data_IF_712249360690
#
_entry.id   IF_712249360690
#
_cell.length_a   1.000
_cell.length_b   1.000
_cell.length_c   1.000
_cell.angle_alpha   90.00
_cell.angle_beta   90.00
_cell.angle_gamma   90.00
#
_symmetry.space_group_name_H-M   'P 1'
#
loop_
_entity.id
_entity.type
_entity.pdbx_description
1 polymer ?
#
# COMPACT_ATOMS: atom_id res chain seq x y z
N UNK A 1 -5.95 -15.94 -58.96
CA UNK A 1 -6.34 -15.89 -60.33
C UNK A 1 -5.21 -14.68 -60.92
N UNK A 2 -5.07 -15.57 -62.22
CA UNK A 2 -3.48 -14.69 -62.65
C UNK A 2 -3.90 -13.74 -63.60
N UNK A 3 -3.67 -12.78 -64.16
CA UNK A 3 -3.56 -11.56 -64.99
C UNK A 3 -4.16 -12.56 -66.47
N UNK A 4 -3.97 -13.77 -66.49
CA UNK A 4 -4.81 -14.21 -67.81
C UNK A 4 -5.68 -14.98 -67.25
N UNK A 5 -6.58 -14.64 -66.28
CA UNK A 5 -7.82 -15.02 -66.14
C UNK A 5 -7.52 -16.97 -65.27
N UNK A 6 -6.47 -17.38 -65.63
CA UNK A 6 -6.31 -19.14 -65.02
C UNK A 6 -6.38 -19.37 -63.33
N UNK A 7 -7.28 -19.97 -63.04
CA UNK A 7 -7.00 -20.32 -61.39
C UNK A 7 -6.15 -21.36 -61.03
N UNK A 8 -4.92 -20.91 -60.78
CA UNK A 8 -3.97 -21.58 -60.23
C UNK A 8 -4.16 -22.04 -58.37
N UNK A 9 -3.71 -22.89 -57.63
CA UNK A 9 -3.93 -23.07 -56.23
C UNK A 9 -2.92 -22.93 -55.55
N UNK A 10 -2.95 -21.77 -54.42
CA UNK A 10 -1.98 -21.33 -53.74
C UNK A 10 -1.06 -22.39 -53.23
N UNK A 11 -0.83 -23.76 -53.25
CA UNK A 11 -0.37 -24.70 -52.83
C UNK A 11 1.07 -24.80 -53.99
N UNK A 12 0.48 -24.28 -55.07
CA UNK A 12 1.47 -24.21 -55.94
C UNK A 12 2.58 -23.20 -56.91
N UNK A 13 1.95 -22.15 -55.89
CA UNK A 13 3.09 -20.94 -55.89
C UNK A 13 3.92 -20.39 -54.22
N UNK A 14 3.54 -21.11 -53.34
CA UNK A 14 3.84 -21.13 -52.02
C UNK A 14 4.10 -22.95 -51.56
N UNK A 15 5.02 -22.82 -50.39
CA UNK A 15 5.12 -23.86 -49.83
C UNK A 15 4.42 -23.61 -48.24
N UNK A 16 3.32 -23.56 -48.24
CA UNK A 16 2.76 -23.88 -46.61
C UNK A 16 3.67 -24.79 -45.67
N UNK A 17 3.88 -24.13 -44.38
CA UNK A 17 4.83 -24.60 -43.40
C UNK A 17 3.83 -24.64 -42.52
N UNK A 18 3.01 -25.49 -41.44
CA UNK A 18 2.48 -25.04 -40.23
C UNK A 18 3.65 -25.13 -38.80
N UNK A 19 3.43 -23.75 -38.45
CA UNK A 19 5.02 -23.69 -37.64
C UNK A 19 3.63 -23.12 -36.18
N UNK A 20 3.84 -23.45 -34.96
CA UNK A 20 4.01 -22.85 -33.70
C UNK A 20 3.69 -21.12 -33.52
N UNK A 21 2.97 -20.28 -33.58
CA UNK A 21 2.80 -18.75 -32.92
C UNK A 21 2.59 -18.57 -31.69
N UNK A 22 2.81 -17.11 -31.13
CA UNK A 22 2.35 -17.00 -29.57
C UNK A 22 0.10 -16.72 -30.03
N UNK A 23 -0.55 -17.71 -29.06
CA UNK A 23 -1.77 -17.24 -29.12
C UNK A 23 -2.51 -16.45 -28.65
N UNK A 24 -1.14 -15.28 -27.77
CA UNK A 24 -1.92 -13.72 -27.94
C UNK A 24 -0.67 -13.19 -28.00
N UNK A 25 -1.00 -11.69 -28.41
CA UNK A 25 -0.01 -10.88 -28.62
C UNK A 25 -0.45 -9.64 -27.77
N UNK A 26 -0.23 -9.23 -26.33
CA UNK A 26 -0.57 -8.59 -25.84
C UNK A 26 0.55 -6.93 -26.22
N UNK A 27 -0.57 -5.64 -25.90
CA UNK A 27 0.44 -4.69 -26.49
C UNK A 27 -0.09 -4.05 -24.98
N UNK A 28 0.76 -3.11 -24.50
CA UNK A 28 0.60 -1.92 -22.95
C UNK A 28 1.29 -0.87 -23.92
N UNK A 29 0.05 0.26 -23.57
CA UNK A 29 0.99 1.49 -24.83
C UNK A 29 1.45 1.72 -25.69
N UNK A 30 0.67 0.75 -26.66
CA UNK A 30 0.99 0.34 -27.93
C UNK A 30 2.43 -0.72 -28.60
N UNK A 31 3.04 -0.95 -27.41
CA UNK A 31 4.16 -1.57 -27.40
C UNK A 31 3.86 -2.89 -27.62
N UNK A 32 4.67 -3.96 -27.78
CA UNK A 32 4.27 -5.63 -27.99
C UNK A 32 4.94 -5.64 -26.71
N UNK A 33 4.23 -6.40 -25.02
CA UNK A 33 4.59 -6.77 -24.28
C UNK A 33 4.59 -8.26 -23.76
N UNK A 34 5.75 -8.90 -22.98
CA UNK A 34 5.55 -9.77 -22.62
C UNK A 34 5.08 -9.77 -21.27
N UNK A 35 4.45 -10.02 -20.65
CA UNK A 35 3.75 -10.34 -19.04
C UNK A 35 4.04 -11.78 -18.42
N UNK A 36 4.68 -11.93 -17.42
CA UNK A 36 5.32 -12.69 -16.29
C UNK A 36 4.11 -12.56 -15.24
N UNK A 37 3.63 -13.93 -14.86
CA UNK A 37 2.85 -13.37 -13.82
C UNK A 37 3.68 -14.82 -12.82
N UNK A 38 3.67 -13.30 -11.61
CA UNK A 38 4.46 -14.33 -10.45
C UNK A 38 3.52 -14.31 -9.34
N UNK A 39 3.49 -15.09 -8.93
CA UNK A 39 2.36 -15.77 -7.79
C UNK A 39 3.45 -16.39 -6.16
N UNK A 40 3.61 -15.15 -5.50
CA UNK A 40 4.44 -15.90 -4.29
C UNK A 40 3.85 -17.15 -3.85
N UNK A 41 4.62 -17.75 -2.57
CA UNK A 41 3.96 -18.15 -1.48
C UNK A 41 3.25 -17.95 -0.36
N UNK A 42 1.62 -18.73 -0.52
CA UNK A 42 0.90 -18.47 0.30
C UNK A 42 1.50 -17.72 2.59
N UNK A 43 3.00 -18.18 2.49
CA UNK A 43 3.92 -17.57 3.39
C UNK A 43 4.67 -16.17 3.79
N UNK A 44 4.61 -15.76 2.40
CA UNK A 44 5.14 -14.55 1.83
C UNK A 44 4.22 -13.49 1.60
N UNK A 45 4.62 -11.82 2.26
CA UNK A 45 3.69 -10.73 1.77
C UNK A 45 3.73 -10.13 0.60
N UNK A 46 2.37 -9.86 -0.35
CA UNK A 46 2.98 -9.29 -1.47
C UNK A 46 3.55 -8.14 -1.56
N UNK A 47 4.11 -7.50 -0.62
CA UNK A 47 5.23 -6.02 -0.20
C UNK A 47 6.61 -6.96 -0.78
N UNK A 48 6.78 -7.63 0.21
CA UNK A 48 7.70 -8.36 0.50
C UNK A 48 8.03 -9.42 -0.59
N UNK A 49 7.26 -9.79 -1.30
CA UNK A 49 7.63 -10.34 -2.89
C UNK A 49 8.15 -9.42 -3.77
N UNK A 50 7.85 -8.02 -3.51
CA UNK A 50 8.09 -7.08 -4.85
C UNK A 50 9.00 -6.94 -4.48
N UNK A 51 9.59 -6.66 -3.17
CA UNK A 51 10.97 -5.85 -3.04
C UNK A 51 11.48 -7.16 -3.54
N UNK A 52 11.62 -8.80 -3.05
CA UNK A 52 12.42 -9.13 -3.69
C UNK A 52 12.67 -9.84 -4.88
N UNK A 53 11.62 -9.02 -5.64
CA UNK A 53 11.52 -9.28 -7.49
C UNK A 53 12.11 -7.86 -7.88
N UNK A 54 12.15 -6.50 -7.34
CA UNK A 54 12.58 -5.37 -7.65
C UNK A 54 14.46 -5.75 -7.62
N UNK A 55 14.82 -6.06 -5.82
CA UNK A 55 15.75 -5.67 -5.58
C UNK A 55 17.24 -6.95 -6.18
N UNK A 56 16.48 -8.00 -6.34
CA UNK A 56 16.95 -9.40 -7.30
C UNK A 56 17.21 -9.60 -8.33
N UNK A 57 15.69 -9.39 -8.88
CA UNK A 57 15.46 -9.18 -10.81
C UNK A 57 15.79 -8.09 -11.42
N UNK A 58 14.65 -7.42 -10.85
CA UNK A 58 15.07 -5.63 -11.49
C UNK A 58 15.96 -4.68 -11.42
N UNK A 59 16.32 -4.71 -10.83
CA UNK A 59 18.04 -3.92 -10.26
C UNK A 59 18.96 -4.21 -11.15
N UNK A 60 19.44 -6.01 -11.05
CA UNK A 60 20.69 -6.75 -11.24
C UNK A 60 20.40 -6.46 -12.92
N UNK A 61 19.15 -6.73 -13.71
CA UNK A 61 18.84 -6.58 -14.85
C UNK A 61 19.15 -4.88 -15.80
N UNK A 62 18.63 -4.39 -14.93
CA UNK A 62 19.16 -2.63 -15.36
C UNK A 62 20.12 -2.27 -15.24
N UNK A 63 20.80 -3.08 -14.38
CA UNK A 63 22.71 -2.74 -13.74
C UNK A 63 23.38 -3.17 -14.66
N UNK A 64 22.96 -4.45 -15.61
CA UNK A 64 23.46 -5.42 -16.27
C UNK A 64 23.56 -5.38 -17.88
N UNK A 65 22.64 -3.45 -18.01
CA UNK A 65 22.65 -2.80 -19.06
C UNK A 65 21.67 -3.57 -20.24
N UNK A 66 19.99 -3.17 -20.03
CA UNK A 66 19.18 -3.91 -20.60
C UNK A 66 19.50 -3.12 -22.14
N UNK A 67 18.77 -3.67 -23.23
CA UNK A 67 18.68 -2.68 -24.57
C UNK A 67 17.81 -1.81 -24.41
N UNK A 68 18.13 -0.83 -24.99
CA UNK A 68 16.71 0.52 -24.83
C UNK A 68 15.83 0.56 -25.12
N UNK A 69 15.52 -0.83 -25.72
CA UNK A 69 13.65 -0.81 -26.59
C UNK A 69 13.50 -2.29 -25.59
N UNK A 70 13.86 -1.88 -24.54
CA UNK A 70 12.95 -2.94 -23.73
C UNK A 70 12.96 -1.97 -22.00
N UNK A 71 11.55 -2.25 -21.65
CA UNK A 71 11.29 -1.41 -20.45
C UNK A 71 10.81 -3.01 -19.45
N UNK A 72 10.76 -2.28 -18.57
CA UNK A 72 10.94 -3.72 -17.34
C UNK A 72 9.67 -2.99 -16.35
N UNK A 73 8.63 -2.74 -16.38
CA UNK A 73 7.64 -2.54 -15.37
C UNK A 73 6.72 -3.74 -14.32
N UNK A 74 6.94 -3.15 -12.99
CA UNK A 74 5.96 -3.72 -12.40
C UNK A 74 4.56 -3.28 -12.68
N UNK A 75 3.78 -4.33 -13.30
CA UNK A 75 2.36 -3.91 -13.16
C UNK A 75 1.63 -4.57 -12.20
N UNK A 76 -0.36 -4.33 -12.43
CA UNK A 76 -0.83 -5.58 -11.77
C UNK A 76 -1.18 -4.45 -9.98
N UNK A 77 -1.33 -5.29 -9.38
CA UNK A 77 -1.53 -5.39 -7.41
C UNK A 77 -0.66 -4.87 -7.32
N UNK A 78 0.66 -5.02 -7.51
CA UNK A 78 1.66 -4.33 -6.96
C UNK A 78 1.65 -3.00 -7.26
N UNK A 79 2.15 -2.33 -8.03
CA UNK A 79 1.88 -1.30 -8.77
C UNK A 79 0.76 0.09 -8.10
N UNK A 80 -0.33 -0.84 -7.94
CA UNK A 80 -1.27 -0.06 -6.85
C UNK A 80 -1.97 -0.06 -6.08
N UNK A 81 -0.60 -0.72 -5.10
CA UNK A 81 -0.04 -0.69 -4.04
C UNK A 81 0.87 0.54 -3.78
N UNK A 82 2.03 0.32 -4.72
CA UNK A 82 2.72 1.61 -4.34
C UNK A 82 2.48 3.05 -4.63
N UNK A 83 1.07 2.81 -5.66
CA UNK A 83 0.42 4.24 -5.91
C UNK A 83 -0.14 4.60 -5.11
N UNK A 84 -1.14 3.61 -4.22
CA UNK A 84 -1.96 3.79 -3.14
C UNK A 84 -1.28 4.03 -1.95
N UNK A 85 -0.01 3.61 -1.37
CA UNK A 85 0.74 3.85 -0.56
C UNK A 85 1.38 5.23 -0.49
N UNK A 86 1.63 6.14 -1.99
CA UNK A 86 2.15 7.50 -1.80
C UNK A 86 0.90 8.11 -1.31
N UNK A 87 -0.47 7.84 -2.32
CA UNK A 87 -1.47 8.71 -1.80
C UNK A 87 -1.89 8.69 -0.78
N UNK A 88 -2.51 7.54 0.03
CA UNK A 88 -2.56 7.84 1.39
C UNK A 88 -1.35 7.97 2.68
N UNK A 89 -0.12 8.17 2.52
CA UNK A 89 0.67 8.56 3.46
C UNK A 89 0.69 10.14 3.20
N UNK A 90 0.51 11.00 2.27
CA UNK A 90 0.20 12.39 2.19
C UNK A 90 -1.08 12.72 2.68
N UNK A 91 -2.30 11.76 2.21
CA UNK A 91 -3.62 11.68 3.51
C UNK A 91 -3.24 11.89 4.70
N UNK A 92 -2.75 11.02 4.85
CA UNK A 92 -2.81 10.85 6.23
C UNK A 92 -2.14 11.69 6.95
N UNK A 93 -1.11 12.21 6.56
CA UNK A 93 -0.05 13.46 6.65
C UNK A 93 -1.43 14.72 7.04
N UNK A 94 -2.14 15.01 6.08
CA UNK A 94 -2.64 16.19 5.63
C UNK A 94 -3.87 16.02 6.67
N UNK A 95 -4.75 14.62 7.20
CA UNK A 95 -5.62 14.63 7.78
C UNK A 95 -5.43 14.54 9.68
N UNK A 96 -3.87 14.52 9.41
CA UNK A 96 -3.26 14.80 11.19
C UNK A 96 -3.11 15.82 11.61
N UNK A 97 -2.96 16.86 10.40
CA UNK A 97 -2.49 18.56 10.87
C UNK A 97 -3.91 18.85 10.95
N UNK A 98 -5.46 18.30 9.87
CA UNK A 98 -5.95 19.20 10.53
C UNK A 98 -7.01 18.99 12.17
N UNK A 99 -7.10 17.58 11.83
CA UNK A 99 -7.09 16.89 13.52
C UNK A 99 -6.48 17.73 14.27
N UNK A 100 -5.34 18.40 14.81
CA UNK A 100 -4.36 18.66 15.72
C UNK A 100 -5.13 20.05 15.29
N UNK A 101 -5.35 21.18 14.51
CA UNK A 101 -5.63 22.38 14.36
C UNK A 101 -7.23 21.91 14.64
N UNK A 102 -8.05 21.65 14.20
CA UNK A 102 -9.67 21.17 15.21
C UNK A 102 -9.54 20.80 16.34
N UNK A 103 -8.38 20.09 16.96
CA UNK A 103 -8.59 20.10 18.46
C UNK A 103 -7.65 21.55 19.34
N UNK A 104 -6.78 22.18 18.52
CA UNK A 104 -6.29 23.40 18.97
C UNK A 104 -7.83 24.48 19.15
N UNK A 105 -8.55 24.13 17.92
CA UNK A 105 -9.36 24.98 18.57
C UNK A 105 -10.51 24.87 19.87
N UNK A 106 -10.37 23.59 19.57
CA UNK A 106 -11.29 22.98 20.58
C UNK A 106 -10.93 23.15 22.04
N UNK A 107 -9.68 22.77 22.14
CA UNK A 107 -9.08 23.06 23.92
C UNK A 107 -8.72 24.21 24.02
N UNK A 108 -8.41 25.23 22.93
CA UNK A 108 -8.31 27.00 23.30
C UNK A 108 -6.38 26.82 23.55
N UNK A 109 -5.78 25.30 23.40
CA UNK A 109 -4.29 25.36 23.65
C UNK A 109 -3.99 24.48 22.54
N UNK A 110 -2.41 25.02 22.89
CA UNK A 110 -1.82 24.26 21.53
C UNK A 110 -1.00 22.57 22.52
N UNK A 111 -1.33 23.03 23.92
CA UNK A 111 -0.91 21.73 24.20
C UNK A 111 -1.49 20.62 24.84
N UNK A 112 -3.03 20.68 24.91
CA UNK A 112 -3.57 19.31 24.86
C UNK A 112 -3.27 18.63 23.51
N UNK A 113 -4.11 19.24 22.23
CA UNK A 113 -4.06 18.17 21.39
C UNK A 113 -2.45 17.49 20.96
N UNK A 114 -1.22 18.30 21.05
CA UNK A 114 0.05 17.27 21.36
C UNK A 114 0.24 16.46 22.22
N UNK A 115 -0.48 16.47 23.33
CA UNK A 115 -0.20 15.55 24.88
C UNK A 115 -1.38 13.98 24.16
N UNK A 116 -2.48 14.31 23.25
CA UNK A 116 -3.99 13.49 23.44
C UNK A 116 -2.80 12.19 21.71
N UNK A 117 -1.95 13.43 21.23
CA UNK A 117 -1.14 13.02 20.03
C UNK A 117 0.13 12.04 20.58
N UNK A 118 0.74 12.39 21.61
CA UNK A 118 1.47 11.36 21.96
C UNK A 118 0.97 10.28 22.08
N UNK A 119 -0.12 9.75 22.62
CA UNK A 119 -0.91 8.23 22.78
C UNK A 119 -0.88 7.54 22.01
N UNK A 120 -0.89 7.67 21.03
CA UNK A 120 -0.70 7.14 19.81
C UNK A 120 0.56 5.76 19.79
N UNK A 121 2.12 6.52 19.48
CA UNK A 121 2.80 5.87 19.87
C UNK A 121 2.77 4.55 20.51
N UNK A 122 2.43 4.67 21.81
CA UNK A 122 2.21 3.64 22.54
C UNK A 122 1.22 2.39 22.06
N UNK A 123 0.00 3.20 22.30
CA UNK A 123 -0.85 2.55 20.65
C UNK A 123 -0.31 1.49 19.97
N UNK A 124 0.48 2.36 18.93
CA UNK A 124 0.96 1.43 17.55
C UNK A 124 1.68 0.57 17.90
N UNK A 125 2.80 0.70 19.15
CA UNK A 125 3.96 -0.30 19.84
C UNK A 125 2.52 -1.66 20.53
N UNK A 126 1.72 -1.14 21.21
CA UNK A 126 0.90 -2.28 21.35
C UNK A 126 0.53 -3.20 20.73
N UNK A 127 0.10 -2.85 19.53
CA UNK A 127 -0.37 -3.47 18.25
C UNK A 127 0.32 -4.02 17.56
N UNK A 128 1.80 -3.74 17.17
CA UNK A 128 2.85 -4.32 17.01
C UNK A 128 3.15 -5.78 17.87
N UNK A 129 2.81 -5.29 19.03
CA UNK A 129 2.98 -6.48 19.96
C UNK A 129 2.00 -7.53 19.96
N UNK A 130 0.71 -6.66 19.96
CA UNK A 130 -0.17 -8.04 19.44
C UNK A 130 0.08 -8.65 17.88
N UNK A 131 0.38 -8.07 17.39
CA UNK A 131 0.75 -8.97 16.02
C UNK A 131 1.68 -10.11 16.28
N UNK A 132 2.70 -9.79 16.84
CA UNK A 132 4.02 -10.22 17.02
C UNK A 132 3.63 -11.51 18.07
N UNK A 133 2.86 -11.69 18.81
CA UNK A 133 2.06 -12.78 19.16
C UNK A 133 0.73 -13.47 18.72
N UNK A 134 0.59 -13.12 17.90
CA UNK A 134 -0.44 -13.46 16.87
C UNK A 134 0.12 -14.60 16.07
N UNK A 135 1.46 -14.01 15.49
CA UNK A 135 2.14 -14.54 14.58
C UNK A 135 3.42 -15.91 14.57
N UNK A 136 2.70 -16.25 16.20
CA UNK A 136 3.44 -17.47 17.36
C UNK A 136 2.36 -18.46 16.46
N UNK A 137 0.98 -17.89 16.42
CA UNK A 137 0.37 -19.22 16.34
C UNK A 137 -0.12 -19.28 14.64
N UNK A 138 -0.55 -18.10 14.43
CA UNK A 138 -0.81 -18.01 12.61
C UNK A 138 0.00 -17.08 12.30
N UNK A 139 0.52 -17.29 10.78
CA UNK A 139 1.15 -15.90 10.18
C UNK A 139 0.57 -14.97 9.50
N UNK A 140 0.79 -13.34 10.22
CA UNK A 140 0.14 -12.18 9.46
C UNK A 140 0.65 -11.61 9.14
N UNK A 141 1.33 -11.65 8.15
CA UNK A 141 2.26 -10.54 7.40
C UNK A 141 1.84 -9.25 8.05
N UNK A 142 2.96 -8.25 7.98
CA UNK A 142 2.44 -6.62 8.10
C UNK A 142 2.15 -6.29 6.57
N UNK A 143 1.06 -6.06 6.03
CA UNK A 143 0.15 -6.11 4.97
C UNK A 143 -0.21 -4.71 4.98
N UNK A 144 -1.02 -4.39 3.71
CA UNK A 144 -1.69 -3.14 3.53
C UNK A 144 -3.04 -3.33 4.36
N UNK A 145 -3.63 -3.99 4.88
CA UNK A 145 -4.65 -4.54 5.53
C UNK A 145 -4.50 -4.24 6.68
N UNK A 146 -3.31 -4.50 7.26
CA UNK A 146 -2.95 -4.96 8.35
C UNK A 146 -2.21 -3.53 8.91
N UNK A 147 -1.25 -2.66 7.92
CA UNK A 147 -1.99 -1.12 8.40
C UNK A 147 -2.76 -0.11 8.41
N UNK A 148 -3.84 -0.25 7.57
CA UNK A 148 -5.37 -0.01 7.89
C UNK A 148 -5.56 -0.50 9.05
N UNK A 149 -5.41 -1.46 9.62
CA UNK A 149 -6.27 -1.67 11.23
C UNK A 149 -4.96 -0.96 12.35
N UNK A 150 -4.10 -0.90 12.13
CA UNK A 150 -2.94 0.50 12.56
C UNK A 150 -3.67 1.82 12.52
N UNK A 151 -3.99 2.51 11.56
CA UNK A 151 -4.57 3.73 11.32
C UNK A 151 -5.93 3.88 12.33
N UNK A 152 -6.94 2.67 11.91
CA UNK A 152 -8.02 2.72 12.35
C UNK A 152 -7.81 2.68 14.02
N UNK A 153 -7.08 1.71 14.97
CA UNK A 153 -6.49 1.75 16.60
C UNK A 153 -6.06 2.58 16.66
N UNK A 154 -5.36 3.58 15.86
CA UNK A 154 -4.90 5.28 15.96
C UNK A 154 -5.97 6.07 15.98
N UNK A 155 -7.29 6.04 15.35
CA UNK A 155 -8.68 6.41 15.15
C UNK A 155 -9.17 6.38 17.08
N UNK A 156 -9.23 5.14 17.07
CA UNK A 156 -9.85 4.94 18.33
C UNK A 156 -9.32 5.14 19.84
N UNK A 157 -7.94 4.83 19.70
CA UNK A 157 -7.12 5.83 21.18
C UNK A 157 -7.09 7.36 21.01
N UNK A 158 -6.63 7.96 19.96
CA UNK A 158 -7.05 9.39 19.94
C UNK A 158 -8.38 9.98 20.43
N UNK A 159 -9.76 9.31 19.97
CA UNK A 159 -11.15 9.16 20.44
C UNK A 159 -11.12 9.49 22.25
N UNK A 160 -10.51 8.06 22.56
CA UNK A 160 -11.00 8.39 24.30
C UNK A 160 -9.51 9.16 24.56
N UNK A 161 -8.74 9.41 24.72
CA UNK A 161 -7.51 10.24 24.73
C UNK A 161 -8.31 11.82 24.98
N UNK A 162 -8.93 12.04 24.20
CA UNK A 162 -9.80 13.39 23.61
C UNK A 162 -10.82 13.11 24.84
N UNK A 163 -11.73 12.21 24.78
CA UNK A 163 -12.40 12.63 26.05
C UNK A 163 -12.32 12.32 27.47
N UNK A 164 -11.39 11.68 27.82
CA UNK A 164 -10.26 11.99 28.63
C UNK A 164 -10.44 13.27 29.34
N UNK A 165 -9.20 13.25 28.23
CA UNK A 165 -8.73 15.19 28.48
C UNK A 165 -9.64 15.99 28.70
N UNK A 166 -10.58 15.84 27.72
CA UNK A 166 -12.05 16.96 27.87
C UNK A 166 -12.88 17.06 29.16
N UNK A 167 -12.94 15.53 29.60
CA UNK A 167 -13.93 15.05 30.61
C UNK A 167 -12.94 15.97 32.12
N UNK A 168 -11.60 15.63 32.10
CA UNK A 168 -10.75 16.27 33.65
C UNK A 168 -10.66 17.62 33.17
N UNK A 169 -10.48 18.51 32.03
CA UNK A 169 -10.67 19.47 32.18
C UNK A 169 -11.47 20.69 32.38
N UNK A 170 -12.89 19.95 31.89
CA UNK A 170 -14.49 20.30 32.64
C UNK A 170 -14.29 20.16 34.00
N UNK A 171 -13.92 19.21 34.28
CA UNK A 171 -14.04 18.69 36.18
C UNK A 171 -13.42 19.92 37.08
N UNK A 172 -11.84 19.91 36.04
CA UNK A 172 -11.08 21.25 37.39
C UNK A 172 -11.67 22.48 36.72
N UNK A 173 -12.15 22.47 36.00
CA UNK A 173 -13.07 24.45 35.72
C UNK A 173 -14.44 24.71 36.65
N UNK A 174 -15.25 23.21 36.46
CA UNK A 174 -16.48 23.24 37.28
C UNK A 174 -16.71 23.25 38.96
N UNK A 175 -15.22 22.21 39.41
CA UNK A 175 -15.43 21.92 40.38
C UNK A 175 -14.21 22.55 41.61
N UNK A 176 -13.47 23.34 41.23
CA UNK A 176 -12.02 23.87 41.19
C UNK A 176 -11.03 23.07 41.86
N UNK A 177 -11.31 21.55 41.55
CA UNK A 177 -10.22 20.55 41.97
C UNK A 177 -8.81 20.75 41.76
N UNK A 178 -7.73 19.87 42.03
CA UNK A 178 -6.98 19.79 42.24
C UNK A 178 -6.58 18.62 40.57
N UNK A 179 -5.69 18.78 40.04
CA UNK A 179 -5.54 17.88 38.45
C UNK A 179 -5.30 16.16 38.74
N UNK A 180 -4.75 15.92 39.82
CA UNK A 180 -4.87 14.56 40.62
C UNK A 180 -6.48 13.63 41.17
N UNK A 181 -7.06 15.24 41.75
CA UNK A 181 -8.44 14.85 42.69
C UNK A 181 -9.56 14.96 40.45
N UNK A 182 -9.18 15.42 39.63
CA UNK A 182 -10.26 15.50 38.61
C UNK A 182 -9.60 13.93 37.59
N UNK A 183 -8.73 13.47 38.29
CA UNK A 183 -8.24 12.05 37.25
C UNK A 183 -8.99 10.89 37.88
N UNK A 184 -9.18 10.99 38.92
CA UNK A 184 -9.75 9.67 39.71
C UNK A 184 -11.36 9.92 40.05
#
# INVERSE_FOLDING_TARGET
VTTSGKIIPVSSLSNIVYTTGPTQIRHIEGERAVTLQIKPADNIALEEAIKVVEEKIILPLKDAGLPPDIKLDISGTADELTTTWKAMSINLLVSIIIVYLLMTILFESFKYPFIIMLSVPPAAAGGVIGLSLLNLTTFQPLDMLTMLGFVILSGIVVNNAILLVHRTLQTIKNNNLSVNDAVL
#
